data_IF_834269658791
#
_entry.id   IF_834269658791
#
_cell.length_a   1.000
_cell.length_b   1.000
_cell.length_c   1.000
_cell.angle_alpha   90.00
_cell.angle_beta   90.00
_cell.angle_gamma   90.00
#
_symmetry.space_group_name_H-M   'P 1'
#
loop_
_entity.id
_entity.type
_entity.pdbx_description
1 polymer ?
#
# COMPACT_ATOMS: atom_id res chain seq x y z
N UNK A 1 -18.66 27.64 -15.80
CA UNK A 1 -19.44 26.30 -15.41
C UNK A 1 -18.87 25.19 -15.06
N UNK A 2 -18.15 25.15 -14.32
CA UNK A 2 -17.39 23.35 -14.34
C UNK A 2 -18.61 22.54 -13.24
N UNK A 3 -18.81 21.93 -14.55
CA UNK A 3 -19.67 20.48 -13.42
C UNK A 3 -19.05 19.33 -12.87
N UNK A 4 -19.10 19.73 -11.62
CA UNK A 4 -18.40 19.15 -10.77
C UNK A 4 -18.58 17.41 -10.61
N UNK A 5 -17.22 17.07 -9.72
CA UNK A 5 -16.45 16.03 -10.00
C UNK A 5 -15.33 15.41 -9.93
N UNK A 6 -14.52 16.08 -9.03
CA UNK A 6 -13.50 16.20 -7.90
C UNK A 6 -13.09 14.90 -7.40
N UNK A 7 -12.90 13.44 -8.24
CA UNK A 7 -12.53 12.47 -7.71
C UNK A 7 -10.63 12.93 -7.56
N UNK A 8 -10.50 13.29 -6.33
CA UNK A 8 -9.05 13.41 -6.05
C UNK A 8 -8.31 12.17 -5.84
N UNK A 9 -7.56 11.49 -7.17
CA UNK A 9 -7.13 9.99 -7.28
C UNK A 9 -6.29 10.44 -6.70
N UNK A 10 -5.97 9.22 -5.02
CA UNK A 10 -4.74 8.91 -4.24
C UNK A 10 -3.84 8.24 -4.83
N UNK A 11 -2.34 8.54 -4.24
CA UNK A 11 -1.62 7.76 -4.81
C UNK A 11 -1.99 6.41 -4.84
N UNK A 12 -1.36 5.62 -5.85
CA UNK A 12 -1.28 3.67 -5.82
C UNK A 12 -0.02 3.19 -4.95
N UNK A 13 0.24 3.03 -4.41
CA UNK A 13 1.72 2.46 -3.45
C UNK A 13 2.12 1.50 -4.25
N UNK A 14 3.30 0.76 -4.58
CA UNK A 14 4.49 0.06 -5.35
C UNK A 14 3.77 -1.56 -4.62
N UNK A 15 3.89 -2.47 -5.81
CA UNK A 15 3.98 -3.77 -5.64
C UNK A 15 1.90 -4.27 -5.63
N UNK A 16 1.54 -3.83 -5.03
CA UNK A 16 -0.32 -3.27 -4.84
C UNK A 16 -0.77 -3.47 -6.34
N UNK A 17 -2.12 -4.36 -5.97
CA UNK A 17 -3.53 -4.49 -7.03
C UNK A 17 -4.42 -3.37 -6.39
N UNK A 18 -5.03 -2.49 -7.43
CA UNK A 18 -6.24 -1.69 -7.03
C UNK A 18 -6.89 -2.31 -8.05
N UNK A 19 -7.96 -1.58 -7.65
CA UNK A 19 -9.65 -2.21 -8.41
C UNK A 19 -10.69 -1.06 -7.50
N UNK A 20 -12.08 -1.16 -7.76
CA UNK A 20 -13.00 -0.63 -7.40
C UNK A 20 -13.45 0.47 -7.72
N UNK A 21 -14.60 1.39 -7.81
CA UNK A 21 -14.62 2.74 -7.82
C UNK A 21 -15.52 2.96 -6.34
N UNK A 22 -15.09 3.81 -5.67
CA UNK A 22 -13.63 4.97 -5.97
C UNK A 22 -12.57 3.36 -5.59
N UNK A 23 -11.27 4.04 -6.18
CA UNK A 23 -10.15 3.20 -6.73
C UNK A 23 -9.72 3.05 -5.03
N UNK A 24 -9.39 1.14 -4.80
CA UNK A 24 -9.12 0.27 -3.32
C UNK A 24 -8.36 -0.30 -3.50
N UNK A 25 -7.24 -0.55 -2.77
CA UNK A 25 -6.93 -1.73 -2.07
C UNK A 25 -7.26 -2.88 -2.69
N UNK A 26 -6.61 -3.93 -3.72
CA UNK A 26 -7.60 -5.40 -3.35
C UNK A 26 -6.45 -6.49 -3.25
N UNK A 27 -4.86 -6.18 -2.86
CA UNK A 27 -4.03 -6.94 -2.31
C UNK A 27 -3.08 -6.72 -2.58
N UNK A 28 -1.65 -7.29 -3.04
CA UNK A 28 -0.42 -7.26 -3.07
C UNK A 28 -0.36 -7.97 -4.60
N UNK A 29 0.04 -7.68 -5.48
CA UNK A 29 0.37 -8.39 -6.99
C UNK A 29 1.37 -9.38 -7.02
N UNK A 30 1.22 -10.63 -5.60
CA UNK A 30 2.03 -11.74 -5.57
C UNK A 30 2.73 -12.84 -6.60
N UNK A 31 1.47 -12.62 -7.35
CA UNK A 31 1.84 -13.39 -8.58
C UNK A 31 2.95 -13.11 -9.67
N UNK A 32 2.68 -12.09 -9.91
CA UNK A 32 3.63 -10.67 -10.82
C UNK A 32 5.17 -10.41 -10.01
N UNK A 33 5.33 -10.31 -8.77
CA UNK A 33 6.50 -10.02 -8.25
C UNK A 33 6.95 -11.48 -8.23
N UNK A 34 6.58 -12.96 -8.21
CA UNK A 34 7.06 -14.19 -8.31
C UNK A 34 7.76 -14.23 -9.91
N UNK A 35 6.93 -13.78 -10.81
CA UNK A 35 7.15 -14.36 -12.01
C UNK A 35 8.58 -12.68 -12.24
N UNK A 36 8.45 -11.83 -11.68
CA UNK A 36 9.87 -11.26 -11.56
C UNK A 36 11.05 -11.41 -10.87
N UNK A 37 10.81 -12.50 -10.61
CA UNK A 37 12.41 -13.23 -9.42
C UNK A 37 12.09 -12.60 -8.62
N UNK A 38 11.24 -12.04 -7.75
CA UNK A 38 11.27 -11.95 -6.18
C UNK A 38 11.17 -13.26 -5.40
N UNK A 39 12.21 -13.24 -4.57
CA UNK A 39 12.08 -13.99 -3.63
C UNK A 39 11.22 -14.44 -2.53
N UNK A 40 11.00 -15.62 -2.35
CA UNK A 40 9.17 -15.91 -1.68
C UNK A 40 9.53 -15.04 -0.22
N UNK A 41 10.87 -15.00 0.62
CA UNK A 41 10.29 -13.98 1.85
C UNK A 41 10.18 -12.36 1.45
N UNK A 42 10.61 -12.02 0.32
CA UNK A 42 10.50 -10.75 0.18
C UNK A 42 9.06 -10.51 -0.22
N UNK A 43 8.77 -11.21 -1.35
CA UNK A 43 6.92 -11.28 -1.36
C UNK A 43 6.56 -11.95 -0.15
N UNK A 44 6.74 -12.07 1.27
CA UNK A 44 6.02 -12.62 2.28
C UNK A 44 6.53 -11.25 3.13
N UNK A 45 7.13 -10.51 2.94
CA UNK A 45 7.28 -9.21 3.62
C UNK A 45 6.38 -8.07 3.14
N UNK A 46 6.50 -7.66 1.65
CA UNK A 46 5.38 -7.34 1.16
C UNK A 46 4.00 -6.90 1.16
N UNK A 47 3.45 -8.46 1.76
CA UNK A 47 2.04 -8.61 1.71
C UNK A 47 2.02 -8.62 3.50
N UNK A 48 3.35 -8.88 4.60
CA UNK A 48 2.81 -8.70 5.69
C UNK A 48 3.04 -7.33 5.87
N UNK A 49 3.83 -6.31 5.28
CA UNK A 49 3.65 -4.50 4.91
C UNK A 49 2.20 -4.38 5.20
N UNK A 50 1.60 -4.67 3.73
CA UNK A 50 0.79 -4.06 3.53
C UNK A 50 -0.82 -4.85 3.46
N UNK A 51 -0.68 -5.88 4.57
CA UNK A 51 -1.40 -6.15 5.55
C UNK A 51 -1.38 -5.65 6.71
N UNK A 52 -0.25 -4.47 7.68
CA UNK A 52 -0.54 -3.91 8.84
C UNK A 52 -1.04 -2.79 7.92
N UNK A 53 -0.82 -2.15 6.82
CA UNK A 53 -1.20 -0.44 6.37
C UNK A 53 -2.39 -0.42 6.51
N UNK A 54 -3.00 -1.90 5.76
CA UNK A 54 -4.52 -1.99 5.05
C UNK A 54 -5.86 -2.82 5.63
N UNK A 55 -5.26 -4.13 5.83
CA UNK A 55 -6.16 -4.35 6.95
C UNK A 55 -6.16 -4.45 8.57
N UNK A 56 -4.87 -4.17 8.98
CA UNK A 56 -4.95 -4.12 10.59
C UNK A 56 -5.36 -2.98 11.36
N UNK A 57 -5.25 -1.77 10.22
CA UNK A 57 -5.15 -0.47 10.96
C UNK A 57 -6.14 0.15 10.13
N UNK A 58 -7.11 1.18 10.61
CA UNK A 58 -7.74 2.20 10.09
C UNK A 58 -7.15 3.21 9.88
N UNK A 59 -6.10 3.78 9.78
CA UNK A 59 -5.21 5.02 9.29
C UNK A 59 -4.03 4.73 8.89
N UNK A 60 -3.30 5.58 7.98
CA UNK A 60 -2.14 5.23 7.53
C UNK A 60 -0.47 5.12 8.64
N UNK A 61 -1.41 6.62 9.80
CA UNK A 61 -0.26 6.74 10.30
C UNK A 61 0.11 5.15 11.67
N UNK A 62 -1.18 4.89 12.04
CA UNK A 62 -1.25 3.52 13.29
C UNK A 62 -0.40 2.20 11.86
N UNK A 63 -0.72 2.00 10.57
CA UNK A 63 -0.27 1.22 10.45
C UNK A 63 1.10 1.30 10.09
N UNK A 64 1.92 2.61 9.16
CA UNK A 64 3.08 2.93 9.07
C UNK A 64 3.79 2.76 10.64
N UNK A 65 3.08 2.81 11.92
CA UNK A 65 4.09 2.77 13.10
C UNK A 65 4.00 1.40 13.30
N UNK A 66 2.82 0.75 12.65
CA UNK A 66 2.73 -1.00 13.39
C UNK A 66 4.13 -1.60 12.28
N UNK A 67 3.76 -0.84 11.32
CA UNK A 67 5.25 -1.91 10.31
C UNK A 67 6.46 -1.82 10.66
N UNK A 68 7.55 -0.25 11.38
CA UNK A 68 8.36 0.32 12.20
C UNK A 68 8.40 -1.02 13.16
N UNK A 69 7.46 -1.50 14.29
CA UNK A 69 7.50 -1.93 15.12
C UNK A 69 7.44 -3.58 15.03
N UNK A 70 6.89 -4.18 13.78
CA UNK A 70 6.83 -5.74 13.41
C UNK A 70 7.68 -6.26 12.66
N UNK A 71 8.15 -4.89 11.69
CA UNK A 71 8.79 -5.74 10.47
C UNK A 71 10.41 -5.16 10.19
N UNK A 72 10.86 -5.96 10.49
CA UNK A 72 12.67 -6.12 10.50
C UNK A 72 12.87 -4.69 9.42
N UNK A 73 14.24 -3.97 9.25
CA UNK A 73 14.03 -2.85 8.33
C UNK A 73 14.84 -3.68 7.10
N UNK A 74 14.35 -3.53 6.35
CA UNK A 74 14.93 -3.46 4.66
C UNK A 74 14.61 -2.98 3.42
N UNK A 75 15.59 -3.08 2.64
CA UNK A 75 15.31 -1.75 1.41
C UNK A 75 14.07 -1.93 1.05
N UNK A 76 13.05 -2.78 0.89
CA UNK A 76 11.46 -2.89 1.06
C UNK A 76 10.53 -2.75 1.63
N UNK A 77 10.88 -2.42 2.62
CA UNK A 77 9.80 -1.61 3.66
C UNK A 77 10.31 -0.33 3.84
N UNK A 78 11.48 0.05 3.65
CA UNK A 78 12.18 1.18 3.63
C UNK A 78 11.69 2.29 2.45
N UNK A 79 11.53 1.35 1.08
CA UNK A 79 10.99 1.73 -0.17
C UNK A 79 9.95 2.02 0.05
N UNK A 80 8.86 1.33 0.43
CA UNK A 80 7.28 1.04 1.05
C UNK A 80 6.76 2.76 2.00
N UNK A 81 7.82 2.52 3.10
CA UNK A 81 7.51 3.90 3.90
C UNK A 81 7.92 5.35 3.13
N UNK A 82 8.80 5.03 2.21
CA UNK A 82 9.19 6.10 1.99
C UNK A 82 8.17 6.75 0.94
N UNK A 83 7.23 5.94 -0.06
CA UNK A 83 6.61 6.26 -0.70
C UNK A 83 5.13 6.33 -0.21
N UNK A 84 5.19 5.83 1.18
CA UNK A 84 3.81 6.80 1.75
C UNK A 84 3.79 7.96 2.33
N UNK A 85 5.58 8.50 2.89
CA UNK A 85 5.75 9.37 3.56
C UNK A 85 5.57 10.97 2.35
N UNK A 86 6.36 10.39 1.23
CA UNK A 86 6.33 11.33 -0.19
C UNK A 86 4.59 11.58 -1.08
N UNK A 87 3.81 10.80 0.01
CA UNK A 87 2.52 11.14 -1.09
C UNK A 87 1.83 12.71 -0.29
N UNK A 88 1.92 13.64 -0.81
CA UNK A 88 1.02 15.01 -0.54
C UNK A 88 -0.33 14.31 -0.54
N UNK A 89 -0.65 14.09 -1.23
CA UNK A 89 -2.38 13.45 -1.71
C UNK A 89 -2.60 12.35 -0.63
N UNK A 90 -2.09 11.78 -0.38
CA UNK A 90 -1.84 10.43 0.32
C UNK A 90 -2.13 9.26 -0.53
N UNK A 91 -2.04 8.22 0.19
CA UNK A 91 -2.85 6.90 -0.61
C UNK A 91 -3.93 6.36 -0.64
N UNK A 92 -3.97 5.49 -1.62
CA UNK A 92 -5.37 4.89 -1.54
C UNK A 92 -6.06 4.34 -0.73
N UNK A 93 -7.60 3.76 -0.50
CA UNK A 93 -7.98 3.39 0.73
C UNK A 93 -7.98 2.08 0.83
N UNK A 94 -8.03 1.13 1.75
CA UNK A 94 -8.29 -0.38 2.26
C UNK A 94 -9.66 -0.58 1.78
N UNK A 95 -9.93 -1.74 1.40
CA UNK A 95 -11.24 -2.47 1.23
C UNK A 95 -12.18 -2.58 2.48
N UNK A 96 -13.31 -1.47 2.60
CA UNK A 96 -14.48 -1.10 3.63
C UNK A 96 -13.82 0.03 4.06
N UNK A 97 -13.76 1.28 3.76
CA UNK A 97 -13.75 2.77 3.99
C UNK A 97 -14.02 3.49 3.01
#
# INVERSE_FOLDING_TARGET
>A
FVAGGSLVRKNVPPFVKAAREPLSYVGVNSIGLKRRGFDESTVKQIEDIYRLLYVMNDNTAKGVAAIELEIEPSETRTYILDFVAKSDKGIMRGKGA
#
